data_IF_989968527003
#
_entry.id   IF_989968527003
#
_cell.length_a   1.000
_cell.length_b   1.000
_cell.length_c   1.000
_cell.angle_alpha   90.00
_cell.angle_beta   90.00
_cell.angle_gamma   90.00
#
_symmetry.space_group_name_H-M   'P 1'
#
loop_
_entity.id
_entity.type
_entity.pdbx_description
1 polymer ?
#
# COMPACT_ATOMS: atom_id res chain seq x y z
N UNK A 1 21.30 20.25 32.74
CA UNK A 1 20.78 18.83 31.74
C UNK A 1 20.27 19.51 30.41
N UNK A 2 20.36 19.95 29.39
CA UNK A 2 20.04 20.43 28.45
C UNK A 2 19.24 20.07 27.38
N UNK A 3 17.56 19.61 27.41
CA UNK A 3 16.89 18.63 26.40
C UNK A 3 17.22 19.65 24.86
N UNK A 4 17.69 18.75 23.90
CA UNK A 4 18.19 19.00 22.43
C UNK A 4 17.04 18.28 21.71
N UNK A 5 15.85 18.50 21.97
CA UNK A 5 14.93 17.32 21.18
C UNK A 5 14.57 17.93 20.18
N UNK A 6 15.50 17.67 18.70
CA UNK A 6 14.97 17.86 17.55
C UNK A 6 13.65 17.44 17.45
N UNK A 7 12.93 18.34 17.22
CA UNK A 7 11.60 18.14 16.90
C UNK A 7 11.73 18.16 15.18
N UNK A 8 11.63 17.41 14.38
CA UNK A 8 11.34 17.18 13.16
C UNK A 8 10.51 16.93 12.90
N UNK A 9 9.35 17.86 13.01
CA UNK A 9 7.73 17.62 12.79
C UNK A 9 8.13 17.70 10.95
N UNK A 10 8.58 15.73 11.14
CA UNK A 10 7.90 15.33 9.43
C UNK A 10 6.56 14.56 9.82
N UNK A 11 5.57 15.51 9.43
CA UNK A 11 4.34 14.73 8.96
C UNK A 11 4.92 13.67 8.28
N UNK A 12 4.28 12.34 8.60
CA UNK A 12 4.46 11.53 7.76
C UNK A 12 4.04 11.49 6.44
N UNK A 13 5.24 11.36 5.10
CA UNK A 13 4.59 11.72 4.37
C UNK A 13 3.83 10.02 3.74
N UNK A 14 2.83 10.16 3.50
CA UNK A 14 1.94 8.60 3.30
C UNK A 14 1.22 8.62 1.65
N UNK A 15 0.69 7.28 0.92
CA UNK A 15 0.37 7.53 0.00
C UNK A 15 -0.99 7.24 -0.01
N UNK A 16 -2.34 7.75 -0.49
CA UNK A 16 -3.78 7.04 -0.69
C UNK A 16 -3.80 6.89 -2.34
N UNK A 17 -3.20 7.40 -3.22
CA UNK A 17 -3.67 6.91 -4.54
C UNK A 17 -2.22 6.12 -5.24
N UNK A 18 -2.83 5.32 -6.00
CA UNK A 18 -1.84 4.60 -7.16
C UNK A 18 -0.90 5.71 -8.04
N UNK A 19 -0.01 5.41 -8.38
CA UNK A 19 0.85 6.17 -9.48
C UNK A 19 0.25 6.05 -10.56
N UNK A 20 0.33 6.55 -11.28
CA UNK A 20 -0.17 6.54 -13.29
C UNK A 20 0.52 5.33 -13.79
N UNK A 21 1.69 4.64 -13.36
CA UNK A 21 1.72 3.89 -13.83
C UNK A 21 1.21 1.83 -13.21
N UNK A 22 0.65 2.90 -12.26
CA UNK A 22 0.14 1.57 -11.41
C UNK A 22 -1.35 1.76 -11.58
N UNK A 23 -2.16 2.53 -11.87
CA UNK A 23 -3.16 2.93 -12.58
C UNK A 23 -3.23 2.04 -13.86
N UNK A 24 -2.33 2.17 -14.98
CA UNK A 24 -2.30 2.10 -15.84
C UNK A 24 -1.80 0.16 -16.39
N UNK A 25 -1.50 -0.37 -15.05
CA UNK A 25 -1.35 -1.99 -14.98
C UNK A 25 -2.41 -2.52 -14.41
N UNK A 26 -3.04 -2.10 -13.43
CA UNK A 26 -4.43 -2.49 -13.36
C UNK A 26 -5.49 -1.44 -13.58
N UNK A 27 -5.37 -0.69 -14.39
CA UNK A 27 -6.85 -0.27 -15.08
C UNK A 27 -8.33 -1.15 -14.89
N UNK A 28 -8.22 -2.80 -14.99
CA UNK A 28 -9.65 -3.61 -14.90
C UNK A 28 -9.53 -4.13 -13.38
N UNK A 29 -8.72 -3.61 -12.37
CA UNK A 29 -9.05 -3.89 -11.56
C UNK A 29 -9.23 -3.19 -9.69
N UNK A 30 -10.14 -3.39 -9.21
CA UNK A 30 -9.76 -2.10 -8.26
C UNK A 30 -8.86 -2.55 -6.97
N UNK A 31 -7.92 -2.13 -7.29
CA UNK A 31 -6.60 -2.27 -6.54
C UNK A 31 -6.12 -0.88 -5.52
N UNK A 32 -6.19 -1.31 -4.29
CA UNK A 32 -6.04 -0.02 -3.42
C UNK A 32 -4.46 -0.12 -3.29
N UNK A 33 -3.41 1.20 -3.32
CA UNK A 33 -1.77 1.06 -3.20
C UNK A 33 -2.05 0.40 -2.20
N UNK A 34 -0.70 0.05 -2.10
CA UNK A 34 0.03 -0.93 -0.96
C UNK A 34 1.51 -0.39 -1.27
N UNK A 35 2.68 -0.30 -0.15
CA UNK A 35 3.76 0.29 0.28
C UNK A 35 4.47 -1.17 -0.62
N UNK A 36 4.33 -2.27 -0.08
CA UNK A 36 4.79 -3.93 -0.62
C UNK A 36 4.34 -4.27 -2.29
N UNK A 37 2.98 -3.16 -2.74
CA UNK A 37 2.84 -3.34 -4.21
C UNK A 37 3.79 -2.18 -5.06
N UNK A 38 3.79 -1.37 -4.52
CA UNK A 38 5.14 -0.12 -4.65
C UNK A 38 6.43 -0.61 -4.97
N UNK A 39 7.07 -1.65 -3.71
CA UNK A 39 8.48 -2.16 -3.73
C UNK A 39 8.75 -3.53 -4.68
N UNK A 40 7.14 -4.21 -4.87
CA UNK A 40 7.43 -5.46 -6.14
C UNK A 40 7.38 -4.27 -7.79
N UNK A 41 6.92 -3.53 -7.34
CA UNK A 41 6.64 -2.66 -9.10
C UNK A 41 8.51 -2.12 -9.17
N UNK A 42 8.97 -1.67 -8.33
CA UNK A 42 10.08 -1.19 -8.14
C UNK A 42 11.12 -1.85 -8.93
N UNK A 43 11.14 -3.03 -8.04
CA UNK A 43 11.72 -3.88 -7.98
C UNK A 43 11.83 -4.40 -9.36
N UNK A 44 10.54 -5.07 -10.11
CA UNK A 44 10.73 -4.96 -11.77
C UNK A 44 11.09 -4.07 -12.34
N UNK A 45 11.05 -2.89 -12.15
CA UNK A 45 11.78 -1.47 -12.94
C UNK A 45 13.24 -2.07 -13.06
N UNK A 46 13.57 -2.16 -12.13
CA UNK A 46 15.56 -2.03 -11.81
C UNK A 46 15.56 -3.34 -12.88
N UNK A 47 15.25 -4.50 -12.43
CA UNK A 47 15.36 -5.95 -13.03
C UNK A 47 15.63 -5.89 -14.83
N UNK A 48 13.90 -5.05 -15.11
CA UNK A 48 13.89 -4.49 -16.65
C UNK A 48 14.87 -3.68 -17.05
N UNK A 49 15.31 -2.89 -16.11
CA UNK A 49 16.54 -1.67 -16.91
C UNK A 49 18.11 -2.64 -16.65
N UNK A 50 17.97 -3.52 -15.94
CA UNK A 50 19.23 -4.20 -16.36
C UNK A 50 19.30 -5.12 -17.09
N UNK A 51 18.51 -6.38 -16.68
CA UNK A 51 18.37 -7.87 -17.44
C UNK A 51 17.88 -7.50 -18.78
N UNK A 52 16.32 -6.55 -19.39
CA UNK A 52 16.03 -6.57 -20.32
C UNK A 52 14.98 -7.42 -20.56
N UNK A 53 14.90 -8.01 -19.30
CA UNK A 53 13.79 -9.28 -19.19
C UNK A 53 12.49 -9.62 -17.92
N UNK A 54 12.06 -10.21 -17.84
CA UNK A 54 11.16 -10.00 -16.80
C UNK A 54 11.26 -11.51 -15.66
N UNK A 55 11.01 -10.99 -14.79
CA UNK A 55 11.18 -12.00 -13.94
C UNK A 55 9.75 -13.49 -13.75
N UNK A 56 9.76 -14.59 -14.01
CA UNK A 56 8.56 -15.63 -14.03
C UNK A 56 7.74 -14.82 -12.90
N UNK A 57 8.26 -14.99 -11.51
CA UNK A 57 7.40 -14.91 -10.58
C UNK A 57 6.54 -13.25 -10.64
N UNK A 58 7.23 -12.58 -11.13
CA UNK A 58 6.32 -11.19 -11.30
C UNK A 58 5.68 -11.40 -12.91
N UNK A 59 6.00 -12.30 -13.60
CA UNK A 59 5.59 -11.96 -15.13
C UNK A 59 3.58 -12.59 -14.69
N UNK A 60 3.46 -13.58 -13.77
CA UNK A 60 2.54 -14.47 -13.52
C UNK A 60 1.54 -13.15 -13.21
N UNK A 61 1.82 -12.21 -12.06
CA UNK A 61 1.32 -10.76 -11.39
C UNK A 61 0.51 -10.17 -12.89
N UNK A 62 1.90 -9.75 -13.68
CA UNK A 62 1.23 -8.90 -14.71
C UNK A 62 0.50 -9.20 -15.88
N UNK A 63 0.10 -10.30 -15.96
CA UNK A 63 -0.32 -11.45 -16.74
C UNK A 63 -2.19 -11.51 -16.33
N UNK A 64 -2.03 -11.30 -15.06
CA UNK A 64 -3.17 -11.31 -14.74
C UNK A 64 -3.82 -10.03 -14.70
N UNK A 65 -3.31 -9.21 -14.58
CA UNK A 65 -3.81 -7.19 -14.83
C UNK A 65 -4.02 -6.88 -15.80
N UNK A 66 -3.06 -7.10 -16.69
CA UNK A 66 -3.12 -6.54 -18.03
C UNK A 66 -3.63 -7.48 -19.11
N UNK A 67 -5.22 -7.75 -19.22
CA UNK A 67 -6.57 -7.74 -19.66
C UNK A 67 -5.58 -7.78 -20.98
N UNK A 68 -5.95 -8.61 -22.21
CA UNK A 68 -5.08 -8.53 -23.57
C UNK A 68 -6.24 -8.12 -24.56
N UNK A 69 -6.63 -6.83 -24.22
CA UNK A 69 -7.72 -6.09 -24.76
C UNK A 69 -7.13 -4.69 -25.52
N UNK A 70 -5.83 -4.81 -25.69
CA UNK A 70 -5.05 -3.80 -27.03
C UNK A 70 -5.07 -4.82 -28.11
N UNK A 71 -6.20 -5.08 -29.08
CA UNK A 71 -5.64 -4.83 -30.54
C UNK A 71 -4.47 -4.06 -31.03
N UNK A 72 -3.43 -3.11 -30.53
CA UNK A 72 -2.65 -2.77 -30.84
C UNK A 72 -1.36 -3.39 -29.75
N UNK A 73 -1.58 -4.69 -30.15
CA UNK A 73 0.12 -5.60 -29.75
C UNK A 73 1.00 -5.24 -30.17
N UNK A 74 1.20 -4.16 -31.02
CA UNK A 74 2.79 -3.20 -31.54
C UNK A 74 3.34 -2.54 -30.87
N UNK A 75 3.29 -2.39 -29.26
CA UNK A 75 4.49 -1.30 -28.67
C UNK A 75 4.17 -1.99 -27.62
N UNK A 76 3.96 -3.47 -26.46
CA UNK A 76 4.03 -4.40 -25.74
C UNK A 76 5.52 -5.00 -25.72
N UNK A 77 6.54 -4.35 -25.45
CA UNK A 77 7.76 -4.92 -25.76
C UNK A 77 7.42 -6.65 -24.96
N UNK A 78 7.73 -7.09 -26.18
CA UNK A 78 7.62 -8.83 -25.26
C UNK A 78 8.79 -9.24 -24.72
N UNK A 79 8.63 -8.46 -23.57
CA UNK A 79 10.05 -8.58 -22.42
C UNK A 79 9.87 -10.04 -22.17
N UNK A 80 11.34 -10.51 -22.60
CA UNK A 80 11.25 -12.28 -22.70
C UNK A 80 11.08 -12.71 -21.19
N UNK A 81 10.87 -14.09 -20.60
CA UNK A 81 11.05 -14.57 -18.69
C UNK A 81 12.33 -14.77 -18.88
N UNK A 82 13.35 -13.78 -18.12
CA UNK A 82 14.63 -14.27 -17.75
C UNK A 82 14.73 -15.73 -17.20
N UNK A 83 15.81 -16.50 -17.61
CA UNK A 83 15.88 -17.70 -17.26
C UNK A 83 16.47 -17.88 -15.87
N UNK A 84 16.42 -18.72 -15.26
CA UNK A 84 16.88 -18.50 -13.74
C UNK A 84 17.83 -18.73 -13.57
N UNK A 85 19.30 -19.45 -14.13
CA UNK A 85 20.81 -18.86 -14.45
C UNK A 85 21.11 -17.80 -14.73
N UNK A 86 20.44 -17.06 -15.69
CA UNK A 86 20.93 -15.15 -15.35
C UNK A 86 21.58 -14.63 -14.55
N UNK A 87 23.47 -14.02 -14.56
CA UNK A 87 24.00 -13.79 -13.83
C UNK A 87 23.22 -12.31 -13.64
N UNK A 88 22.58 -11.84 -14.27
CA UNK A 88 21.42 -11.08 -13.29
C UNK A 88 20.93 -11.14 -12.54
N UNK A 89 20.00 -11.95 -12.38
CA UNK A 89 18.70 -12.16 -11.63
C UNK A 89 20.03 -12.68 -9.96
N UNK A 90 21.14 -13.10 -9.94
CA UNK A 90 21.87 -13.32 -8.82
C UNK A 90 22.37 -11.89 -8.34
N UNK A 91 21.99 -10.87 -9.26
CA UNK A 91 22.55 -9.35 -8.61
C UNK A 91 21.00 -8.75 -8.02
N UNK A 92 19.80 -9.26 -8.03
CA UNK A 92 18.97 -9.09 -7.37
C UNK A 92 19.53 -8.82 -5.85
N UNK A 93 19.89 -10.01 -5.29
CA UNK A 93 20.77 -9.97 -3.65
C UNK A 93 21.19 -8.47 -3.42
N UNK A 94 21.68 -7.58 -4.31
CA UNK A 94 22.16 -6.40 -3.87
C UNK A 94 21.23 -5.39 -4.23
N UNK A 95 20.08 -5.46 -4.32
CA UNK A 95 18.98 -4.97 -4.45
C UNK A 95 18.08 -4.12 -3.26
N UNK A 96 18.77 -2.84 -3.13
CA UNK A 96 18.36 -2.36 -1.80
C UNK A 96 16.92 -1.59 -1.92
N UNK A 97 15.74 -2.19 -1.73
CA UNK A 97 14.89 -1.48 -1.97
C UNK A 97 14.48 -0.04 -1.10
N UNK A 98 15.65 0.30 -0.53
CA UNK A 98 15.13 1.38 0.31
C UNK A 98 15.70 2.62 -0.09
N UNK A 99 16.90 2.49 -0.98
CA UNK A 99 17.11 3.23 -1.74
C UNK A 99 17.22 3.55 -3.17
N UNK A 100 17.11 2.10 -3.99
CA UNK A 100 16.22 1.96 -4.73
C UNK A 100 15.00 2.95 -4.86
N UNK A 101 14.08 2.52 -4.48
CA UNK A 101 12.54 2.99 -4.03
C UNK A 101 11.90 4.13 -3.33
N UNK A 102 12.79 5.14 -3.25
CA UNK A 102 12.28 6.43 -2.78
C UNK A 102 11.04 6.82 -2.91
N UNK A 103 10.35 6.63 -4.19
CA UNK A 103 9.55 6.66 -4.25
C UNK A 103 8.10 6.02 -3.24
N UNK A 104 8.71 5.01 -3.24
CA UNK A 104 7.39 4.15 -2.37
C UNK A 104 7.44 4.45 -0.83
N UNK A 105 6.37 5.78 -0.60
CA UNK A 105 5.68 6.03 0.34
C UNK A 105 4.92 5.18 1.33
N UNK A 106 4.91 5.06 2.53
CA UNK A 106 3.95 3.77 3.00
C UNK A 106 2.08 4.28 3.04
N UNK A 107 1.70 3.55 3.44
CA UNK A 107 -0.13 3.79 2.96
C UNK A 107 -0.97 4.51 3.88
N UNK A 108 -1.45 5.67 3.53
CA UNK A 108 -1.98 6.48 4.44
C UNK A 108 -3.19 5.80 5.79
N UNK A 109 -3.71 4.45 4.72
CA UNK A 109 -4.92 3.40 5.62
C UNK A 109 -4.22 2.40 5.07
N UNK A 110 -4.27 1.12 6.05
CA UNK A 110 -3.64 0.27 6.31
C UNK A 110 -4.49 -0.69 7.33
N UNK A 111 -4.76 -1.92 7.12
CA UNK A 111 -5.72 -3.36 7.73
C UNK A 111 -4.20 -4.21 7.84
N UNK A 112 -4.07 -4.47 9.47
CA UNK A 112 -3.14 -5.50 9.87
C UNK A 112 -3.97 -6.80 10.44
N UNK A 113 -3.88 -7.85 10.26
CA UNK A 113 -4.42 -8.78 10.58
C UNK A 113 -3.49 -9.57 11.95
N UNK A 114 -3.86 -9.75 12.82
CA UNK A 114 -3.29 -10.51 13.53
C UNK A 114 -3.60 -11.82 13.15
N UNK A 115 -2.52 -12.64 13.47
CA UNK A 115 -3.00 -14.19 12.79
C UNK A 115 -2.83 -14.64 14.55
N UNK A 116 -3.45 -15.44 14.84
CA UNK A 116 -3.00 -16.60 16.10
C UNK A 116 -3.01 -18.35 15.03
N UNK A 117 -2.11 -18.97 14.96
CA UNK A 117 -2.65 -20.13 14.32
C UNK A 117 -2.05 -21.45 15.48
N UNK A 118 -3.05 -22.15 15.31
CA UNK A 118 -2.86 -23.41 16.19
C UNK A 118 -3.08 -24.33 14.97
N UNK A 119 -2.22 -25.73 15.58
CA UNK A 119 -2.37 -26.67 14.95
C UNK A 119 -2.68 -28.38 15.73
N UNK A 120 -3.55 -28.94 14.49
CA UNK A 120 -3.93 -30.25 15.56
C UNK A 120 -3.61 -30.96 14.19
N UNK A 121 -3.69 -33.04 13.89
CA UNK A 121 -3.28 -33.73 13.59
C UNK A 121 -4.52 -34.27 13.25
N UNK A 122 -4.77 -33.71 11.81
CA UNK A 122 -5.86 -33.82 10.66
C UNK A 122 -5.35 -34.75 9.58
N UNK A 123 -6.02 -35.93 9.08
CA UNK A 123 -7.43 -36.14 9.87
C UNK A 123 -7.21 -37.36 11.25
N UNK A 124 -7.68 -37.11 12.24
CA UNK A 124 -7.95 -38.36 13.36
C UNK A 124 -7.54 -39.79 12.77
N UNK A 125 -7.02 -40.58 13.82
CA UNK A 125 -6.88 -41.84 13.23
C UNK A 125 -8.16 -42.83 13.06
N UNK A 126 -9.14 -42.68 13.79
CA UNK A 126 -10.54 -42.67 13.49
C UNK A 126 -11.13 -42.52 12.18
N UNK A 127 -10.98 -41.04 11.79
CA UNK A 127 -11.51 -40.55 10.72
C UNK A 127 -10.40 -40.56 9.43
N UNK A 128 -9.77 -41.19 9.48
CA UNK A 128 -8.81 -41.74 8.13
C UNK A 128 -9.04 -42.10 7.06
N UNK A 129 -9.94 -43.50 7.43
CA UNK A 129 -10.21 -44.31 6.43
C UNK A 129 -11.55 -43.87 5.72
N UNK A 130 -12.69 -42.89 6.46
CA UNK A 130 -13.30 -41.94 5.71
C UNK A 130 -12.69 -41.00 5.00
N UNK A 131 -12.32 -40.30 5.62
CA UNK A 131 -11.75 -39.21 4.76
C UNK A 131 -10.72 -39.66 3.19
N UNK A 132 -9.85 -40.35 3.61
CA UNK A 132 -8.84 -41.00 2.27
C UNK A 132 -10.26 -41.53 1.35
N UNK A 133 -11.47 -42.11 1.51
CA UNK A 133 -12.34 -42.84 0.80
C UNK A 133 -13.00 -42.36 0.20
N UNK A 134 -12.92 -40.71 0.58
CA UNK A 134 -13.75 -38.97 -0.18
C UNK A 134 -13.28 -38.45 -0.66
N UNK A 135 -12.19 -38.23 -0.99
CA UNK A 135 -10.86 -38.14 -1.37
C UNK A 135 -10.92 -38.46 -2.54
N UNK A 136 -10.88 -39.74 -2.19
CA UNK A 136 -10.82 -40.42 -3.71
C UNK A 136 -11.88 -40.79 -4.49
N UNK A 137 -12.63 -40.48 -3.66
CA UNK A 137 -14.03 -40.64 -4.81
C UNK A 137 -13.89 -39.45 -5.66
N UNK A 138 -13.40 -38.10 -5.40
CA UNK A 138 -13.83 -36.89 -5.70
C UNK A 138 -12.52 -37.04 -6.96
N UNK A 139 -11.29 -37.25 -7.00
CA UNK A 139 -10.40 -37.78 -7.47
C UNK A 139 -10.74 -38.60 -8.88
N UNK A 140 -10.92 -39.78 -8.68
CA UNK A 140 -11.95 -40.77 -9.40
C UNK A 140 -12.75 -40.58 -10.41
N UNK A 141 -13.46 -39.46 -9.96
CA UNK A 141 -14.80 -38.75 -10.28
C UNK A 141 -14.14 -37.57 -11.51
N UNK A 142 -13.03 -36.77 -11.25
CA UNK A 142 -12.21 -36.27 -12.32
C UNK A 142 -11.42 -36.99 -13.81
N UNK A 143 -10.88 -38.06 -13.17
CA UNK A 143 -10.33 -38.93 -13.82
C UNK A 143 -11.38 -39.66 -15.24
N UNK A 144 -12.44 -40.48 -14.69
CA UNK A 144 -14.01 -40.93 -15.53
C UNK A 144 -14.06 -40.39 -16.77
N UNK A 145 -13.54 -38.86 -17.04
CA UNK A 145 -13.68 -38.18 -18.07
C UNK A 145 -12.55 -38.18 -18.71
N UNK A 146 -11.28 -38.22 -18.69
CA UNK A 146 -10.12 -38.69 -18.98
C UNK A 146 -9.37 -40.20 -19.08
N UNK A 147 -9.26 -41.14 -19.80
CA UNK A 147 -8.78 -42.47 -20.00
C UNK A 147 -8.39 -43.31 -18.86
N UNK A 148 -8.82 -44.70 -19.11
CA UNK A 148 -9.04 -46.11 -17.73
C UNK A 148 -7.60 -46.06 -17.52
N UNK A 149 -7.04 -45.80 -16.21
CA UNK A 149 -5.88 -45.82 -15.99
C UNK A 149 -5.85 -47.34 -14.50
N UNK A 150 -4.72 -48.85 -15.09
CA UNK A 150 -5.09 -49.94 -14.56
C UNK A 150 -5.32 -49.63 -12.55
N UNK A 151 -5.87 -50.43 -12.12
CA UNK A 151 -6.11 -50.82 -10.87
C UNK A 151 -5.34 -50.53 -9.65
N UNK A 152 -3.95 -50.59 -10.11
CA UNK A 152 -2.50 -50.56 -8.98
C UNK A 152 -1.87 -49.55 -8.39
N UNK A 153 -2.46 -48.32 -9.36
CA UNK A 153 -1.81 -46.69 -9.22
C UNK A 153 -2.83 -46.48 -7.49
N UNK A 154 -3.75 -46.50 -7.52
CA UNK A 154 -4.91 -46.27 -6.92
C UNK A 154 -3.76 -46.87 -5.08
N UNK A 155 -3.92 -47.82 -4.94
CA UNK A 155 -3.06 -48.35 -3.78
C UNK A 155 -1.80 -47.47 -3.51
N UNK A 156 -1.22 -47.00 -4.11
CA UNK A 156 0.04 -46.03 -3.79
C UNK A 156 -0.70 -44.73 -3.16
N UNK A 157 -1.73 -44.08 -4.04
CA UNK A 157 -2.53 -42.96 -3.24
C UNK A 157 -3.04 -43.48 -1.97
N UNK A 158 -3.42 -44.37 -1.55
CA UNK A 158 -4.02 -44.40 0.02
C UNK A 158 -2.97 -44.44 0.65
N UNK A 159 -1.28 -44.90 0.74
CA UNK A 159 -0.19 -44.83 1.83
C UNK A 159 0.10 -42.95 1.96
N UNK A 160 -0.51 -42.01 0.95
CA UNK A 160 0.59 -40.80 0.57
C UNK A 160 -0.78 -39.98 1.11
N UNK A 161 -2.16 -40.06 1.79
CA UNK A 161 -3.24 -39.20 1.49
C UNK A 161 -3.00 -38.33 3.50
N UNK A 162 -2.28 -39.31 3.85
CA UNK A 162 -2.14 -38.39 5.37
C UNK A 162 -0.88 -37.56 5.37
N UNK A 163 -0.02 -37.70 4.63
CA UNK A 163 1.29 -36.84 4.41
C UNK A 163 0.75 -35.48 3.02
N UNK A 164 0.20 -35.79 2.55
CA UNK A 164 -0.22 -34.87 1.66
C UNK A 164 -2.01 -33.87 1.55
N UNK A 165 -2.37 -33.90 2.70
CA UNK A 165 -3.18 -32.93 2.74
C UNK A 165 -3.17 -32.15 3.99
N UNK A 166 -3.86 -31.20 3.49
CA UNK A 166 -3.46 -30.12 4.81
C UNK A 166 -4.80 -29.45 5.30
N UNK A 167 -5.73 -29.60 6.28
CA UNK A 167 -6.68 -28.97 6.33
C UNK A 167 -6.57 -27.38 6.80
N UNK A 168 -7.12 -26.26 6.85
CA UNK A 168 -6.95 -25.17 7.14
C UNK A 168 -8.21 -24.29 7.79
N UNK A 169 -8.23 -24.11 8.54
CA UNK A 169 -9.58 -22.92 8.98
C UNK A 169 -9.31 -21.74 9.65
N UNK A 170 -10.02 -21.26 8.46
CA UNK A 170 -9.83 -19.78 8.83
C UNK A 170 -11.27 -19.14 9.23
N UNK A 171 -11.26 -18.77 10.80
CA UNK A 171 -11.91 -18.12 11.68
C UNK A 171 -11.37 -17.13 11.98
N UNK A 172 -12.61 -16.07 12.11
CA UNK A 172 -12.56 -14.44 12.91
C UNK A 172 -12.70 -14.77 14.46
N UNK A 173 -11.54 -14.02 14.80
CA UNK A 173 -11.17 -14.03 16.46
C UNK A 173 -12.93 -13.05 16.80
N UNK A 174 -13.50 -13.33 18.10
CA UNK A 174 -14.50 -12.75 18.60
C UNK A 174 -14.17 -11.10 19.16
N UNK A 175 -12.86 -10.72 19.41
CA UNK A 175 -12.00 -9.64 19.55
C UNK A 175 -12.85 -8.38 18.76
N UNK A 176 -12.98 -7.15 19.56
CA UNK A 176 -13.32 -5.83 18.74
C UNK A 176 -12.15 -5.56 17.79
N UNK A 177 -12.70 -5.32 16.38
CA UNK A 177 -11.41 -4.45 15.98
C UNK A 177 -10.71 -3.17 16.78
N UNK A 178 -10.08 -3.08 16.51
CA UNK A 178 -8.79 -1.95 17.23
C UNK A 178 -8.68 -1.17 15.81
N UNK A 179 -9.18 0.20 16.43
CA UNK A 179 -9.10 1.27 15.30
C UNK A 179 -7.92 2.18 15.73
N UNK A 180 -7.08 2.75 15.10
CA UNK A 180 -5.67 3.15 15.77
C UNK A 180 -5.51 4.77 14.26
N UNK A 181 -5.97 5.58 14.94
CA UNK A 181 -6.34 6.74 13.87
C UNK A 181 -5.15 7.93 14.61
N UNK A 182 -4.12 8.53 13.88
CA UNK A 182 -3.05 9.39 14.52
C UNK A 182 -4.20 11.06 14.03
N UNK A 183 -4.66 11.20 14.66
CA UNK A 183 -4.87 13.40 14.68
C UNK A 183 -3.53 14.21 14.70
N UNK A 184 -3.43 15.37 13.75
CA UNK A 184 -2.82 16.09 14.42
C UNK A 184 -2.90 17.09 15.50
N UNK A 185 -2.07 17.11 16.72
CA UNK A 185 -2.11 17.45 18.02
C UNK A 185 -2.17 18.75 18.13
N UNK A 186 -1.90 19.80 16.76
CA UNK A 186 -2.47 21.37 17.24
C UNK A 186 -3.87 21.50 15.47
N UNK A 187 -4.44 21.87 15.53
CA UNK A 187 -5.40 22.29 14.64
C UNK A 187 -5.02 24.01 13.94
N UNK A 188 -5.77 24.30 12.82
CA UNK A 188 -5.22 25.92 12.59
C UNK A 188 -6.59 26.42 14.10
N UNK A 189 -7.47 25.94 14.17
CA UNK A 189 -8.27 26.65 15.30
C UNK A 189 -7.31 26.88 16.98
N UNK A 190 -6.89 25.15 17.12
CA UNK A 190 -5.66 25.80 18.03
C UNK A 190 -4.80 27.13 18.16
N UNK A 191 -4.21 26.97 16.94
CA UNK A 191 -3.07 28.22 16.33
C UNK A 191 -3.87 29.62 16.60
N UNK A 192 -5.04 29.93 16.28
CA UNK A 192 -5.75 31.00 16.30
C UNK A 192 -5.99 31.77 17.49
N UNK A 193 -6.33 30.17 18.41
CA UNK A 193 -6.69 30.26 19.72
C UNK A 193 -5.72 31.01 20.73
N UNK A 194 -4.74 30.46 20.44
CA UNK A 194 -3.13 30.63 21.36
C UNK A 194 -2.85 31.90 20.77
N UNK A 195 -2.87 32.10 19.91
CA UNK A 195 -2.52 33.75 19.29
C UNK A 195 -3.20 34.35 20.30
N UNK A 196 -4.44 34.76 19.76
CA UNK A 196 -5.51 34.95 20.58
C UNK A 196 -5.60 35.33 21.66
N UNK A 197 -5.40 34.05 22.73
CA UNK A 197 -5.54 33.96 24.05
C UNK A 197 -4.23 34.94 24.66
N UNK A 198 -3.03 34.54 24.21
CA UNK A 198 -1.67 35.27 24.33
C UNK A 198 -1.58 37.04 24.18
N UNK A 199 -2.16 37.40 23.10
CA UNK A 199 -2.36 38.41 22.66
C UNK A 199 -3.49 39.58 23.44
N UNK A 200 -4.15 38.96 23.50
CA UNK A 200 -5.19 39.27 24.08
C UNK A 200 -4.72 39.96 25.97
N UNK A 201 -3.87 39.01 26.13
CA UNK A 201 -3.39 38.92 27.86
C UNK A 201 -2.55 39.92 27.91
N UNK A 202 -1.16 39.79 27.24
CA UNK A 202 -0.30 40.40 27.02
C UNK A 202 -0.18 42.23 26.67
N UNK A 203 -0.87 42.29 25.79
CA UNK A 203 -1.28 43.76 25.08
C UNK A 203 -2.85 44.33 25.63
N UNK A 204 -3.70 43.13 26.12
CA UNK A 204 -4.76 43.78 26.02
C UNK A 204 -5.98 44.24 25.14
N UNK A 205 -5.49 43.78 23.44
CA UNK A 205 -5.87 43.82 21.90
C UNK A 205 -6.84 43.24 21.38
N UNK A 206 -7.97 43.48 21.15
CA UNK A 206 -9.20 42.52 20.65
C UNK A 206 -8.78 42.31 18.97
N UNK A 207 -9.41 41.43 18.84
CA UNK A 207 -10.15 41.82 17.08
C UNK A 207 -10.50 43.11 16.79
N UNK A 208 -11.29 43.41 17.66
CA UNK A 208 -12.22 44.72 17.83
C UNK A 208 -10.83 45.90 17.12
N UNK A 209 -10.01 45.87 18.43
CA UNK A 209 -9.12 47.06 18.17
C UNK A 209 -7.92 47.00 17.28
N UNK A 210 -7.91 45.45 16.69
CA UNK A 210 -7.25 46.01 15.32
C UNK A 210 -7.93 46.46 14.13
N UNK A 211 -8.92 46.47 14.02
CA UNK A 211 -9.56 46.84 13.02
C UNK A 211 -9.84 48.45 13.35
N UNK A 212 -10.42 48.71 14.53
CA UNK A 212 -9.63 50.68 14.88
C UNK A 212 -8.09 51.14 14.46
N UNK A 213 -7.23 50.20 14.86
CA UNK A 213 -6.22 49.98 14.12
C UNK A 213 -5.81 50.69 13.02
N UNK A 214 -6.24 49.39 12.21
CA UNK A 214 -6.42 49.56 10.51
C UNK A 214 -7.23 50.84 9.89
N UNK A 215 -8.39 51.15 10.53
CA UNK A 215 -8.93 52.55 9.84
C UNK A 215 -7.94 53.70 10.15
N UNK A 216 -7.66 53.76 11.17
CA UNK A 216 -6.62 54.76 11.78
C UNK A 216 -5.34 55.08 10.81
N UNK A 217 -5.08 54.12 10.37
CA UNK A 217 -3.83 53.99 9.47
C UNK A 217 -4.60 54.23 8.33
N UNK A 218 -5.26 53.81 7.64
CA UNK A 218 -6.01 53.94 6.48
C UNK A 218 -6.21 55.61 6.56
N UNK A 219 -7.05 56.09 7.31
CA UNK A 219 -7.48 57.49 7.43
C UNK A 219 -5.57 58.40 7.44
N UNK A 220 -5.06 57.90 7.88
CA UNK A 220 -3.82 58.57 8.02
C UNK A 220 -2.89 58.80 6.70
N UNK A 221 -2.78 57.44 6.34
CA UNK A 221 -2.11 57.12 4.45
C UNK A 221 -3.10 58.41 3.73
N UNK A 222 -4.35 57.81 3.75
CA UNK A 222 -4.96 58.83 2.58
C UNK A 222 -4.97 60.03 3.04
N UNK A 223 -4.42 60.86 3.95
CA UNK A 223 -3.90 62.39 4.41
C UNK A 223 -2.30 62.85 3.96
N UNK A 224 -2.02 61.90 4.47
CA UNK A 224 -0.70 62.11 3.87
C UNK A 224 -0.38 61.68 2.54
N UNK A 225 -1.47 60.81 2.08
CA UNK A 225 -1.34 60.85 -0.18
C UNK A 225 -1.77 62.19 -0.25
N UNK A 226 -2.60 62.67 0.47
CA UNK A 226 -3.49 64.31 -0.01
C UNK A 226 -2.62 65.46 -0.26
N UNK A 227 -1.11 64.93 1.20
CA UNK A 227 -0.83 66.04 1.73
C UNK A 227 0.49 65.98 1.00
N UNK A 228 1.10 64.78 0.40
CA UNK A 228 2.33 64.44 -0.55
C UNK A 228 2.11 64.76 -2.41
N UNK A 229 0.50 64.83 -2.62
CA UNK A 229 0.07 64.60 -3.78
C UNK A 229 -0.66 66.04 -4.02
N UNK A 230 -0.62 67.27 -3.72
CA UNK A 230 -1.68 68.27 -3.59
C UNK A 230 -1.97 68.23 -4.98
N UNK A 231 -3.32 67.68 -5.72
CA UNK A 231 -3.70 68.27 -7.16
C UNK A 231 -3.81 69.49 -7.09
N UNK A 232 -2.82 70.38 -7.81
CA UNK A 232 -2.70 71.48 -8.13
C UNK A 232 -4.42 72.19 -8.60
N UNK A 233 -5.37 72.45 -8.14
CA UNK A 233 -6.86 72.75 -8.31
C UNK A 233 -6.50 73.75 -9.48
N UNK A 234 -6.74 74.09 -10.52
CA UNK A 234 -6.78 75.38 -11.54
C UNK A 234 -7.72 76.08 -10.96
#
# INVERSE_FOLDING_TARGET
LSFSQSIKSFSRQCRTELTDEMKNIFRTHTIRYTQALCYKLCEKRYLEQRCHCVERTLAVFYQFFNDKNTNNAHTARKSSICSMDEPCLKERIHFNSSESCQECLPECEFIQYSVQSSYAHYPNMKANGHVSKRVQQHFIRDKRNNESSSGTELANVYMGIRDNIVAVEISASSDPTEILTESPMYTWVDLISSIGGQTSLWIGVSLISLVEIAELLYLLLNRFYSYIFPIKKN
#
